data_IF_699716990655
#
_entry.id   IF_699716990655
#
_cell.length_a   1.000
_cell.length_b   1.000
_cell.length_c   1.000
_cell.angle_alpha   90.00
_cell.angle_beta   90.00
_cell.angle_gamma   90.00
#
_symmetry.space_group_name_H-M   'P 1'
#
loop_
_entity.id
_entity.type
_entity.pdbx_description
1 polymer ?
#
# COMPACT_ATOMS: atom_id res chain seq x y z
N UNK A 1 -1.15 5.25 8.64
CA UNK A 1 0.35 5.79 8.73
C UNK A 1 0.23 7.65 8.41
N UNK A 2 -0.44 7.66 7.27
CA UNK A 2 -1.04 9.48 6.83
C UNK A 2 -2.15 9.52 8.06
N UNK A 3 -2.76 8.71 8.55
CA UNK A 3 -4.06 9.68 9.05
C UNK A 3 -3.14 9.77 10.77
N UNK A 4 -2.73 8.94 10.92
CA UNK A 4 -2.40 9.09 12.60
C UNK A 4 -0.82 10.09 13.28
N UNK A 5 -1.17 11.25 12.39
CA UNK A 5 -0.19 12.39 12.68
C UNK A 5 1.16 11.81 13.44
N UNK A 6 1.34 10.62 13.45
CA UNK A 6 2.46 9.94 14.46
C UNK A 6 3.74 9.50 13.30
N UNK A 7 5.20 9.68 13.83
CA UNK A 7 5.93 8.85 13.42
C UNK A 7 6.03 7.27 12.89
N UNK A 8 6.64 6.94 12.04
CA UNK A 8 6.09 5.65 11.42
C UNK A 8 7.78 5.34 10.71
N UNK A 9 8.01 4.47 10.85
CA UNK A 9 9.73 3.37 10.53
C UNK A 9 8.89 2.24 9.67
N UNK A 10 9.44 2.63 8.41
CA UNK A 10 8.96 0.85 7.75
C UNK A 10 10.26 0.26 7.53
N UNK A 11 10.19 -1.26 7.71
CA UNK A 11 11.17 -1.93 7.88
C UNK A 11 10.79 -3.24 6.78
N UNK A 12 11.44 -3.52 5.45
CA UNK A 12 10.99 -4.84 5.21
C UNK A 12 12.29 -5.95 5.43
N UNK A 13 12.08 -6.83 6.18
CA UNK A 13 12.73 -8.41 6.82
C UNK A 13 14.05 -8.20 6.27
N UNK A 14 13.77 -8.57 4.72
CA UNK A 14 15.16 -8.95 4.68
C UNK A 14 16.14 -7.66 4.44
N UNK A 15 15.96 -6.63 4.76
CA UNK A 15 16.63 -5.22 4.95
C UNK A 15 17.63 -5.69 6.17
N UNK A 16 17.08 -6.22 7.49
CA UNK A 16 17.47 -6.78 8.66
C UNK A 16 18.43 -7.55 8.69
N UNK A 17 18.56 -8.65 7.99
CA UNK A 17 19.73 -9.85 7.09
C UNK A 17 20.61 -9.09 6.60
N UNK A 18 20.17 -8.17 5.31
CA UNK A 18 21.33 -7.88 4.64
C UNK A 18 22.49 -7.05 4.83
N UNK A 19 22.03 -6.07 5.74
CA UNK A 19 23.00 -4.73 6.20
C UNK A 19 24.08 -5.69 7.15
N UNK A 20 24.94 -6.68 6.67
CA UNK A 20 26.26 -7.52 6.95
C UNK A 20 26.11 -8.36 8.49
N UNK A 21 26.45 -9.45 8.42
CA UNK A 21 26.31 -10.28 9.30
C UNK A 21 26.92 -10.63 10.42
N UNK A 22 27.29 -9.20 10.85
CA UNK A 22 27.84 -8.77 12.65
C UNK A 22 27.19 -7.60 13.10
N UNK A 23 25.93 -7.02 12.37
CA UNK A 23 25.77 -5.59 12.60
C UNK A 23 24.23 -5.14 12.89
N UNK A 24 23.85 -6.94 12.40
CA UNK A 24 22.04 -7.05 12.65
C UNK A 24 21.39 -6.58 13.89
N UNK A 25 22.24 -7.03 14.83
CA UNK A 25 21.67 -6.39 15.77
C UNK A 25 21.38 -5.24 16.34
N UNK A 26 22.68 -4.59 16.67
CA UNK A 26 22.67 -3.29 16.55
C UNK A 26 21.82 -2.64 15.54
N UNK A 27 21.54 -2.45 14.56
CA UNK A 27 20.40 -1.99 13.77
C UNK A 27 18.97 -2.35 14.42
N UNK A 28 18.96 -3.70 14.93
CA UNK A 28 17.50 -3.09 15.77
C UNK A 28 17.70 -2.70 16.59
N UNK A 29 18.56 -2.65 17.41
CA UNK A 29 18.66 -1.38 18.87
C UNK A 29 18.53 -0.04 18.50
N UNK A 30 18.95 0.09 17.09
CA UNK A 30 19.12 1.47 16.21
C UNK A 30 17.57 2.42 16.15
N UNK A 31 17.20 1.35 15.65
CA UNK A 31 15.55 1.03 14.83
C UNK A 31 14.71 1.60 16.15
N UNK A 32 14.45 0.99 17.28
CA UNK A 32 14.48 1.18 18.50
C UNK A 32 14.43 1.79 19.36
N UNK A 33 15.68 2.66 19.53
CA UNK A 33 16.06 4.04 19.76
C UNK A 33 15.37 5.05 18.91
N UNK A 34 15.57 4.75 17.72
CA UNK A 34 15.26 5.52 16.61
C UNK A 34 13.61 5.86 16.34
N UNK A 35 13.01 4.98 17.21
CA UNK A 35 11.52 4.79 17.84
C UNK A 35 10.71 5.82 19.07
N UNK A 36 11.50 5.23 20.03
CA UNK A 36 11.71 5.66 20.77
C UNK A 36 11.85 6.95 21.20
N UNK A 37 13.13 7.87 20.95
CA UNK A 37 13.11 9.02 20.15
C UNK A 37 11.92 10.36 19.81
N UNK A 38 11.18 8.86 18.67
CA UNK A 38 9.94 9.69 17.87
C UNK A 38 9.01 9.40 17.95
N UNK A 39 8.71 9.30 19.85
CA UNK A 39 7.61 9.00 20.04
C UNK A 39 6.27 10.10 19.86
N UNK A 40 4.94 9.79 19.54
CA UNK A 40 4.58 8.62 19.23
C UNK A 40 4.62 8.26 17.69
N UNK A 41 5.53 6.71 17.56
CA UNK A 41 5.85 6.29 16.37
C UNK A 41 5.24 4.73 16.54
N UNK A 42 5.02 4.47 14.66
CA UNK A 42 4.44 2.61 14.52
C UNK A 42 5.71 2.05 14.08
N UNK A 43 6.54 1.38 14.41
CA UNK A 43 7.00 0.45 13.90
C UNK A 43 6.43 -0.61 12.74
N UNK A 44 6.61 -0.18 11.53
CA UNK A 44 5.78 -1.55 10.41
C UNK A 44 7.13 -2.58 10.34
N UNK A 45 6.74 -3.76 10.54
CA UNK A 45 7.95 -5.08 9.93
C UNK A 45 7.10 -5.40 8.93
N UNK A 46 7.56 -5.09 7.33
CA UNK A 46 6.75 -5.79 6.52
C UNK A 46 7.95 -7.42 6.26
N UNK A 47 6.96 -8.51 5.45
CA UNK A 47 7.69 -9.69 5.64
C UNK A 47 8.76 -10.15 6.74
N UNK A 48 7.82 -9.77 8.03
CA UNK A 48 8.21 -10.65 9.12
C UNK A 48 8.81 -11.99 9.23
N UNK A 49 8.26 -12.77 8.63
CA UNK A 49 8.11 -14.39 8.59
C UNK A 49 9.91 -14.37 7.65
N UNK A 50 10.21 -13.78 6.89
CA UNK A 50 11.71 -13.44 6.53
C UNK A 50 12.87 -13.65 7.47
N UNK A 51 12.44 -12.45 8.44
CA UNK A 51 13.49 -12.60 9.85
C UNK A 51 13.11 -13.80 11.25
N UNK A 52 11.96 -13.39 11.26
CA UNK A 52 11.34 -14.26 12.66
C UNK A 52 10.93 -15.76 11.93
N UNK A 53 12.23 -16.52 11.86
CA UNK A 53 11.69 -18.05 11.41
C UNK A 53 12.14 -18.71 12.86
N UNK A 54 11.21 -19.90 12.86
CA UNK A 54 11.83 -21.24 13.96
C UNK A 54 12.70 -21.51 14.15
N UNK A 55 13.26 -21.66 15.41
CA UNK A 55 14.53 -21.47 15.77
C UNK A 55 14.81 -22.98 15.25
N UNK A 56 15.98 -23.52 15.18
CA UNK A 56 16.77 -24.88 14.73
C UNK A 56 16.51 -24.99 13.03
N UNK A 57 15.81 -24.01 12.36
CA UNK A 57 15.64 -25.03 11.04
C UNK A 57 16.85 -24.67 10.54
N UNK A 58 17.48 -23.23 10.60
CA UNK A 58 18.84 -23.79 9.99
C UNK A 58 19.57 -25.04 10.16
N UNK A 59 20.61 -25.22 8.96
CA UNK A 59 21.80 -26.74 9.12
C UNK A 59 23.02 -26.52 10.14
N UNK A 60 22.95 -26.13 11.30
CA UNK A 60 23.91 -26.03 12.07
C UNK A 60 23.40 -25.60 13.79
N UNK A 61 22.99 -25.70 14.64
CA UNK A 61 22.51 -26.25 15.92
C UNK A 61 22.06 -24.38 16.13
N UNK A 62 21.27 -24.16 17.24
CA UNK A 62 20.39 -23.46 17.65
C UNK A 62 21.82 -21.97 18.13
N UNK A 63 21.62 -20.35 17.07
CA UNK A 63 22.98 -19.69 17.47
C UNK A 63 23.32 -19.57 16.36
N UNK A 64 22.86 -19.60 15.22
CA UNK A 64 22.72 -18.84 13.85
C UNK A 64 22.79 -17.28 13.81
N UNK A 65 23.27 -16.73 12.99
CA UNK A 65 22.97 -15.06 12.74
C UNK A 65 21.56 -14.57 12.91
N UNK A 66 20.25 -15.33 12.02
CA UNK A 66 19.64 -15.14 12.42
C UNK A 66 18.72 -15.08 13.90
N UNK A 67 19.03 -16.33 14.76
CA UNK A 67 18.48 -16.93 15.95
C UNK A 67 18.61 -15.45 16.82
N UNK A 68 20.26 -14.84 16.42
CA UNK A 68 20.63 -13.57 17.36
C UNK A 68 19.62 -12.06 17.23
N UNK A 69 19.68 -12.31 15.82
CA UNK A 69 18.61 -10.94 15.24
C UNK A 69 17.14 -11.16 15.99
N UNK A 70 16.35 -12.55 16.10
CA UNK A 70 15.05 -12.59 16.65
C UNK A 70 15.27 -12.42 18.19
N UNK A 71 16.83 -12.71 19.19
CA UNK A 71 16.58 -12.67 20.30
C UNK A 71 16.54 -11.29 20.62
N UNK A 72 17.63 -10.59 19.99
CA UNK A 72 17.51 -8.73 20.00
C UNK A 72 16.09 -8.35 19.54
N UNK A 73 15.35 -8.81 18.60
CA UNK A 73 13.97 -7.89 18.48
C UNK A 73 12.88 -8.69 19.96
N UNK A 74 13.52 -9.53 20.15
CA UNK A 74 12.33 -9.96 21.44
C UNK A 74 12.68 -9.30 22.58
N UNK A 75 14.22 -8.68 22.46
CA UNK A 75 14.77 -7.99 23.80
C UNK A 75 14.29 -6.60 23.91
N UNK A 76 14.12 -6.12 22.80
CA UNK A 76 13.49 -4.64 22.38
C UNK A 76 11.90 -4.31 22.36
N UNK A 77 11.16 -5.24 22.14
CA UNK A 77 9.82 -5.51 22.47
C UNK A 77 9.54 -5.43 23.86
N UNK A 78 10.44 -6.86 24.40
CA UNK A 78 10.01 -6.52 25.67
C UNK A 78 10.32 -5.00 26.92
N UNK A 79 11.42 -4.95 25.98
CA UNK A 79 11.84 -3.41 26.53
C UNK A 79 11.24 -1.88 26.32
N UNK A 80 9.76 -2.12 25.44
CA UNK A 80 8.68 -0.79 24.87
C UNK A 80 7.96 -1.10 26.75
N UNK A 81 8.30 -0.62 27.66
CA UNK A 81 7.76 -0.72 28.76
C UNK A 81 6.09 0.52 28.69
N UNK A 82 5.18 -0.17 29.75
CA UNK A 82 3.86 0.72 29.74
C UNK A 82 4.04 2.34 29.35
N UNK A 83 4.61 2.72 29.64
CA UNK A 83 4.81 4.59 29.73
C UNK A 83 5.14 4.70 27.82
N UNK A 84 5.31 3.95 26.98
CA UNK A 84 5.98 4.43 25.38
C UNK A 84 4.91 4.47 24.27
N UNK A 85 4.59 5.45 23.63
CA UNK A 85 3.22 5.73 22.08
C UNK A 85 4.41 5.41 21.46
N UNK A 86 4.82 3.53 21.53
CA UNK A 86 5.66 3.40 20.50
C UNK A 86 4.94 1.96 20.02
N UNK A 87 4.22 1.74 19.12
CA UNK A 87 3.31 0.87 18.67
C UNK A 87 3.96 0.05 17.30
N UNK A 88 3.80 -1.77 17.48
CA UNK A 88 4.44 -2.53 16.70
C UNK A 88 3.29 -2.81 16.00
N UNK A 89 3.30 -2.94 14.38
CA UNK A 89 2.88 -3.91 13.43
C UNK A 89 3.86 -4.93 12.89
N UNK A 90 3.32 -6.51 12.32
CA UNK A 90 4.28 -6.74 11.76
C UNK A 90 2.92 -7.31 10.80
N UNK A 91 3.81 -7.35 9.36
CA UNK A 91 2.77 -8.16 8.04
C UNK A 91 3.68 -9.08 7.61
N UNK A 92 3.04 -10.48 7.32
CA UNK A 92 3.56 -11.81 7.48
C UNK A 92 2.54 -12.69 6.79
N UNK A 93 2.94 -13.31 5.35
CA UNK A 93 2.55 -14.19 4.77
C UNK A 93 2.14 -15.75 5.10
N UNK A 94 3.14 -15.79 6.22
CA UNK A 94 2.91 -17.21 6.71
C UNK A 94 3.40 -16.93 8.61
N UNK A 95 2.26 -17.03 8.88
CA UNK A 95 1.94 -16.78 10.32
C UNK A 95 2.71 -18.60 11.36
N UNK A 96 2.92 -19.45 10.19
CA UNK A 96 3.09 -20.34 11.21
C UNK A 96 4.47 -20.80 11.12
N UNK A 97 5.37 -20.10 10.14
CA UNK A 97 7.22 -20.40 10.07
C UNK A 97 7.65 -19.50 10.99
N UNK A 98 6.28 -18.51 11.96
CA UNK A 98 6.93 -17.87 13.05
C UNK A 98 7.77 -18.59 14.22
N UNK A 99 8.49 -17.82 14.59
CA UNK A 99 8.74 -18.54 16.54
C UNK A 99 7.81 -17.78 16.88
N UNK A 100 7.17 -18.88 17.80
CA UNK A 100 6.06 -18.83 18.85
C UNK A 100 6.30 -17.88 19.91
N UNK A 101 7.96 -17.67 20.51
CA UNK A 101 8.27 -16.66 21.27
C UNK A 101 7.80 -15.28 20.62
N UNK A 102 7.67 -14.77 19.51
CA UNK A 102 7.48 -13.39 19.01
C UNK A 102 5.94 -13.13 19.63
N UNK A 103 4.83 -14.16 19.46
CA UNK A 103 3.55 -14.72 19.14
C UNK A 103 2.61 -14.52 20.87
N UNK A 104 3.46 -14.38 21.86
CA UNK A 104 3.44 -14.20 23.32
C UNK A 104 2.60 -13.37 23.67
N UNK A 105 1.95 -12.75 24.78
CA UNK A 105 1.41 -11.66 25.22
C UNK A 105 2.62 -10.42 25.67
N UNK A 106 2.24 -9.50 25.02
CA UNK A 106 3.06 -8.35 25.53
C UNK A 106 3.89 -8.19 24.23
N UNK A 107 3.96 -8.87 22.79
CA UNK A 107 4.60 -9.01 22.39
C UNK A 107 3.64 -8.85 20.99
N UNK A 108 3.69 -9.31 20.06
CA UNK A 108 3.44 -9.43 18.95
C UNK A 108 1.24 -10.08 19.32
N UNK A 109 0.52 -10.34 20.10
CA UNK A 109 -0.46 -10.64 20.72
C UNK A 109 -1.97 -9.92 19.97
N UNK A 110 -2.09 -8.82 19.55
CA UNK A 110 -2.84 -9.27 18.62
C UNK A 110 -2.99 -9.06 17.07
N UNK A 111 -3.80 -10.05 17.03
CA UNK A 111 -3.94 -10.83 15.10
C UNK A 111 -4.71 -10.20 14.48
N UNK A 112 -4.53 -9.54 13.50
CA UNK A 112 -5.38 -9.11 12.29
C UNK A 112 -5.34 -9.79 10.82
N UNK A 113 -6.26 -10.55 10.43
CA UNK A 113 -6.37 -11.73 9.29
C UNK A 113 -7.21 -10.84 7.84
N UNK A 114 -6.69 -10.76 7.25
CA UNK A 114 -6.75 -9.90 6.05
C UNK A 114 -7.42 -10.75 4.71
N UNK A 115 -8.69 -10.87 4.77
CA UNK A 115 -9.15 -12.08 4.16
C UNK A 115 -9.22 -11.48 2.38
N UNK A 116 -9.20 -12.84 1.37
CA UNK A 116 -9.64 -12.31 0.59
C UNK A 116 -10.97 -11.68 0.25
N UNK A 117 -11.06 -10.21 -0.34
CA UNK A 117 -12.10 -8.88 -0.81
C UNK A 117 -13.63 -10.25 -0.89
N UNK A 118 -14.94 -9.77 -0.39
CA UNK A 118 -15.76 -10.27 -0.99
C UNK A 118 -16.46 -8.97 -2.05
N UNK A 119 -17.53 -8.99 -2.31
CA UNK A 119 -18.44 -8.36 -3.64
C UNK A 119 -18.25 -7.20 -2.72
N UNK A 120 -18.43 -6.36 -2.09
CA UNK A 120 -18.70 -4.86 -1.56
C UNK A 120 -17.05 -4.37 -1.33
N UNK A 121 -16.33 -4.94 -1.36
CA UNK A 121 -14.99 -4.96 -1.17
C UNK A 121 -13.90 -4.81 -2.74
N UNK A 122 -14.76 -5.82 -3.21
CA UNK A 122 -14.32 -5.36 -4.79
C UNK A 122 -14.55 -4.22 -5.12
N UNK A 123 -16.22 -3.88 -5.28
CA UNK A 123 -16.44 -2.77 -5.67
C UNK A 123 -15.91 -1.63 -4.81
N UNK A 124 -14.87 -1.28 -3.38
CA UNK A 124 -14.63 -0.61 -2.97
C UNK A 124 -13.34 -0.03 -3.46
N UNK A 125 -12.41 -1.54 -4.09
CA UNK A 125 -11.48 -1.33 -4.98
C UNK A 125 -11.63 -0.52 -6.27
N UNK A 126 -12.69 -1.42 -6.52
CA UNK A 126 -12.82 -0.94 -8.00
C UNK A 126 -13.08 1.03 -7.80
N UNK A 127 -13.89 1.66 -7.19
CA UNK A 127 -14.49 2.49 -6.94
C UNK A 127 -13.00 4.14 -6.83
N UNK A 128 -12.14 3.02 -5.57
CA UNK A 128 -11.09 4.09 -5.28
C UNK A 128 -9.90 3.87 -6.49
N UNK A 129 -9.98 2.81 -7.47
CA UNK A 129 -9.52 3.22 -8.36
C UNK A 129 -9.80 4.10 -9.63
N UNK A 130 -11.19 4.30 -9.80
CA UNK A 130 -12.08 4.88 -10.44
C UNK A 130 -12.14 6.29 -10.50
N UNK A 131 -12.22 6.69 -9.12
CA UNK A 131 -12.03 8.27 -8.05
C UNK A 131 -10.88 8.79 -9.10
N UNK A 132 -9.45 8.04 -8.98
CA UNK A 132 -7.87 8.67 -9.85
C UNK A 132 -8.24 8.77 -10.88
N UNK A 133 -8.57 8.47 -11.48
CA UNK A 133 -8.93 8.49 -13.21
C UNK A 133 -9.37 9.55 -13.69
N UNK A 134 -8.58 9.85 -14.88
CA UNK A 134 -9.41 11.48 -15.50
C UNK A 134 -9.86 11.07 -16.90
N UNK A 135 -9.86 9.83 -17.23
CA UNK A 135 -10.63 9.51 -18.05
C UNK A 135 -12.12 8.98 -17.49
N UNK A 136 -12.99 9.97 -18.15
CA UNK A 136 -14.60 9.05 -17.65
C UNK A 136 -15.33 8.02 -17.53
N UNK A 137 -15.86 7.39 -16.40
CA UNK A 137 -16.51 6.47 -16.41
C UNK A 137 -17.74 5.84 -16.36
N UNK A 138 -18.77 7.42 -16.22
CA UNK A 138 -19.99 7.20 -16.59
C UNK A 138 -20.90 5.79 -16.82
N UNK A 139 -20.34 5.32 -18.20
CA UNK A 139 -21.42 4.28 -18.68
C UNK A 139 -20.63 2.99 -18.00
N UNK A 140 -19.99 2.71 -17.32
CA UNK A 140 -18.94 1.55 -16.35
C UNK A 140 -20.37 0.90 -15.10
N UNK A 141 -20.82 -0.18 -15.61
CA UNK A 141 -21.55 -0.69 -14.21
C UNK A 141 -20.26 -1.57 -13.13
N UNK A 142 -19.89 -0.67 -12.39
CA UNK A 142 -18.87 -1.01 -11.55
C UNK A 142 -19.42 -2.12 -10.46
N UNK A 143 -20.22 -1.96 -10.13
CA UNK A 143 -21.22 -3.18 -9.41
C UNK A 143 -21.13 -4.54 -9.90
N UNK A 144 -21.45 -4.58 -11.25
CA UNK A 144 -21.32 -5.62 -12.19
C UNK A 144 -19.98 -6.14 -12.44
N UNK A 145 -19.20 -5.86 -12.31
CA UNK A 145 -17.54 -5.71 -12.68
C UNK A 145 -17.37 -6.09 -11.34
N UNK A 146 -17.48 -5.67 -9.68
CA UNK A 146 -17.41 -6.00 -8.75
C UNK A 146 -17.49 -7.38 -8.73
N UNK A 147 -19.14 -7.70 -8.70
CA UNK A 147 -19.19 -8.93 -8.89
C UNK A 147 -18.52 -9.93 -9.63
N UNK A 148 -18.24 -10.13 -10.77
CA UNK A 148 -17.51 -10.66 -11.69
C UNK A 148 -16.00 -10.85 -11.00
N UNK A 149 -15.65 -9.34 -10.41
CA UNK A 149 -13.83 -9.75 -9.78
C UNK A 149 -14.42 -10.67 -8.66
N UNK A 150 -15.45 -11.02 -7.91
CA UNK A 150 -15.57 -11.63 -7.05
C UNK A 150 -15.83 -13.26 -7.12
N UNK A 151 -16.43 -13.41 -8.14
CA UNK A 151 -16.11 -14.49 -8.56
C UNK A 151 -15.21 -15.19 -9.63
N UNK A 152 -14.45 -14.64 -9.83
CA UNK A 152 -12.82 -14.90 -10.28
C UNK A 152 -12.31 -14.94 -9.20
N UNK A 153 -12.31 -14.98 -8.29
CA UNK A 153 -11.42 -14.73 -6.95
C UNK A 153 -10.36 -13.92 -6.76
N UNK A 154 -10.88 -12.80 -7.70
CA UNK A 154 -9.41 -12.09 -7.46
C UNK A 154 -8.97 -11.12 -6.31
N UNK A 155 -7.72 -10.98 -6.27
CA UNK A 155 -7.36 -10.72 -4.60
C UNK A 155 -7.50 -9.01 -5.19
N UNK A 156 -6.99 -7.65 -4.25
CA UNK A 156 -6.52 -6.47 -4.96
C UNK A 156 -5.39 -6.21 -5.53
N UNK A 157 -5.18 -7.01 -5.51
CA UNK A 157 -3.81 -7.29 -6.38
C UNK A 157 -4.08 -7.30 -7.85
N UNK A 158 -4.55 -8.04 -7.98
CA UNK A 158 -5.73 -8.63 -9.33
C UNK A 158 -6.59 -7.49 -10.11
N UNK A 159 -7.09 -7.08 -8.85
CA UNK A 159 -8.33 -5.78 -9.27
C UNK A 159 -7.69 -4.84 -9.75
N UNK A 160 -6.65 -4.42 -8.80
CA UNK A 160 -5.41 -2.91 -9.14
C UNK A 160 -5.43 -3.22 -10.73
N UNK A 161 -4.34 -4.76 -11.12
CA UNK A 161 -4.04 -5.16 -12.47
C UNK A 161 -4.72 -5.05 -13.36
N UNK A 162 -5.94 -5.53 -13.29
CA UNK A 162 -7.38 -5.55 -13.97
C UNK A 162 -7.44 -4.12 -14.82
N UNK A 163 -7.37 -3.37 -14.06
CA UNK A 163 -7.56 -1.86 -14.10
C UNK A 163 -6.51 -0.82 -14.42
N UNK A 164 -5.17 -1.18 -14.55
CA UNK A 164 -4.00 -0.84 -15.14
C UNK A 164 -4.16 -1.49 -16.66
N UNK A 165 -4.64 -2.47 -16.78
CA UNK A 165 -4.66 -3.09 -18.20
C UNK A 165 -5.73 -2.42 -19.03
N UNK A 166 -6.87 -2.10 -18.07
CA UNK A 166 -8.16 -1.62 -19.07
C UNK A 166 -7.69 -0.25 -19.44
N UNK A 167 -7.14 0.80 -18.74
CA UNK A 167 -6.39 1.74 -19.06
C UNK A 167 -5.31 1.97 -19.51
N UNK A 168 -4.59 0.66 -20.33
CA UNK A 168 -2.94 0.48 -21.14
C UNK A 168 -4.51 0.49 -22.48
N UNK A 169 -5.18 -1.02 -22.58
CA UNK A 169 -6.19 -0.79 -23.86
C UNK A 169 -7.00 0.41 -23.81
N UNK A 170 -7.24 1.23 -23.39
CA UNK A 170 -8.15 2.86 -24.16
C UNK A 170 -7.20 3.41 -24.00
N UNK A 171 -5.50 3.41 -23.67
CA UNK A 171 -4.95 4.36 -23.96
C UNK A 171 -4.05 3.90 -25.40
N UNK A 172 -4.59 3.10 -25.56
CA UNK A 172 -3.96 2.40 -27.22
C UNK A 172 -4.75 2.64 -28.44
N UNK A 173 -6.01 1.87 -27.41
CA UNK A 173 -7.26 2.87 -29.15
C UNK A 173 -7.37 4.55 -29.08
N UNK A 174 -6.58 5.00 -28.29
CA UNK A 174 -7.20 6.04 -28.19
C UNK A 174 -5.86 6.85 -29.07
N UNK A 175 -4.71 6.58 -28.97
CA UNK A 175 -3.41 6.57 -30.08
C UNK A 175 -3.77 6.35 -31.31
N UNK A 176 -4.38 4.76 -31.58
CA UNK A 176 -4.54 4.79 -32.61
C UNK A 176 -5.70 5.59 -33.68
N UNK A 177 -6.73 6.05 -32.81
CA UNK A 177 -7.71 6.98 -32.94
C UNK A 177 -7.21 8.15 -33.78
N UNK A 178 -6.14 8.71 -32.66
CA UNK A 178 -5.56 9.83 -32.79
C UNK A 178 -4.84 9.63 -34.44
N UNK A 179 -4.17 8.54 -34.06
CA UNK A 179 -3.27 8.67 -35.79
C UNK A 179 -3.95 8.60 -37.17
N UNK A 180 -5.39 8.20 -36.60
CA UNK A 180 -6.34 8.38 -37.76
C UNK A 180 -7.00 9.53 -38.29
N UNK A 181 -6.47 10.41 -36.98
CA UNK A 181 -7.28 11.89 -37.59
C UNK A 181 -8.22 12.37 -36.74
N UNK A 182 -9.21 11.27 -35.58
CA UNK A 182 -10.15 11.22 -34.95
C UNK A 182 -10.24 12.43 -34.04
N UNK A 183 -10.92 12.35 -33.69
CA UNK A 183 -10.87 13.45 -31.80
C UNK A 183 -10.70 12.43 -31.27
N UNK A 184 -9.88 12.71 -30.35
CA UNK A 184 -9.24 12.24 -29.22
C UNK A 184 -9.54 12.94 -27.57
N UNK A 185 -10.26 13.98 -27.71
CA UNK A 185 -10.14 14.77 -26.47
C UNK A 185 -10.84 14.11 -25.39
N UNK A 186 -11.65 13.44 -25.63
CA UNK A 186 -12.69 12.38 -24.45
C UNK A 186 -12.85 11.24 -24.66
N UNK A 187 -12.07 10.06 -24.13
CA UNK A 187 -12.01 8.67 -24.01
C UNK A 187 -12.05 7.85 -23.08
N UNK A 188 -13.64 7.65 -22.58
CA UNK A 188 -14.01 7.27 -21.59
C UNK A 188 -13.68 6.04 -21.18
N UNK A 189 -13.10 5.53 -20.12
CA UNK A 189 -13.22 3.73 -19.71
C UNK A 189 -14.74 2.98 -20.02
N UNK A 190 -14.94 2.06 -21.08
CA UNK A 190 -16.12 1.61 -21.35
C UNK A 190 -15.93 0.08 -20.91
N UNK A 191 -16.98 -0.36 -21.15
CA UNK A 191 -17.28 -1.73 -20.05
C UNK A 191 -16.61 -2.83 -21.34
N UNK A 192 -16.88 -2.27 -22.36
CA UNK A 192 -15.90 -3.66 -23.61
C UNK A 192 -14.67 -3.49 -22.99
N UNK A 193 -13.93 -2.48 -22.55
CA UNK A 193 -12.63 -1.79 -22.31
C UNK A 193 -12.15 -3.14 -20.76
N UNK A 194 -13.50 -2.97 -20.08
CA UNK A 194 -12.92 -4.16 -18.50
C UNK A 194 -13.28 -5.26 -18.98
N UNK A 195 -14.36 -5.24 -20.10
CA UNK A 195 -14.31 -7.27 -20.69
C UNK A 195 -12.81 -7.66 -20.85
N UNK A 196 -12.44 -6.92 -21.74
CA UNK A 196 -11.00 -7.31 -22.11
C UNK A 196 -9.83 -7.61 -21.27
N UNK A 197 -9.73 -6.62 -20.19
CA UNK A 197 -9.07 -6.92 -19.36
C UNK A 197 -9.08 -7.76 -18.45
N UNK A 198 -10.37 -8.17 -17.79
CA UNK A 198 -11.01 -8.95 -17.44
C UNK A 198 -10.82 -10.85 -17.52
N UNK A 199 -10.63 -10.77 -19.23
CA UNK A 199 -10.15 -11.94 -19.83
C UNK A 199 -8.56 -12.18 -19.80
N UNK A 200 -8.29 -11.38 -20.12
CA UNK A 200 -6.62 -11.02 -19.84
C UNK A 200 -5.95 -11.08 -18.30
N UNK A 201 -6.57 -10.84 -17.58
CA UNK A 201 -6.34 -11.09 -16.17
C UNK A 201 -6.98 -12.72 -15.33
N UNK A 202 -5.37 -13.20 -14.55
CA UNK A 202 -5.82 -14.13 -14.35
C UNK A 202 -6.22 -13.96 -12.49
N UNK A 203 -6.69 -14.83 -12.00
CA UNK A 203 -6.36 -14.38 -10.25
C UNK A 203 -4.93 -15.67 -10.05
N UNK A 204 -4.73 -14.60 -9.20
CA UNK A 204 -3.01 -14.74 -8.64
C UNK A 204 -3.17 -15.79 -7.41
N UNK A 205 -4.24 -16.14 -6.84
CA UNK A 205 -4.42 -17.03 -5.67
C UNK A 205 -5.19 -18.33 -6.62
N UNK A 206 -4.96 -19.33 -6.27
CA UNK A 206 -5.69 -20.87 -6.65
C UNK A 206 -6.90 -20.98 -5.75
N UNK A 207 -8.21 -21.47 -5.58
CA UNK A 207 -9.19 -21.58 -4.51
C UNK A 207 -8.60 -22.57 -3.41
N UNK A 208 -7.84 -23.51 -4.19
CA UNK A 208 -7.15 -24.37 -3.24
C UNK A 208 -6.22 -23.44 -2.03
N UNK A 209 -5.26 -22.70 -2.25
CA UNK A 209 -4.38 -21.82 -1.64
C UNK A 209 -5.31 -21.20 -0.86
N UNK A 210 -6.56 -20.69 -1.15
CA UNK A 210 -7.48 -19.39 -0.15
C UNK A 210 -7.64 -20.41 0.71
N UNK A 211 -8.54 -21.82 0.67
CA UNK A 211 -8.90 -22.47 1.10
C UNK A 211 -8.14 -23.29 2.62
N UNK A 212 -6.45 -22.89 2.13
CA UNK A 212 -5.42 -23.27 3.02
C UNK A 212 -5.49 -22.41 3.72
N UNK A 213 -5.57 -21.04 3.22
CA UNK A 213 -4.95 -19.68 4.35
C UNK A 213 -6.51 -19.67 5.48
N UNK A 214 -7.95 -20.13 4.74
CA UNK A 214 -8.77 -20.24 5.60
C UNK A 214 -8.98 -21.51 7.08
N UNK A 215 -8.32 -22.43 6.55
CA UNK A 215 -8.03 -23.28 7.47
C UNK A 215 -7.30 -23.02 8.14
N UNK A 216 -6.19 -22.64 8.12
CA UNK A 216 -4.84 -21.92 9.11
C UNK A 216 -5.51 -20.87 10.04
N UNK A 217 -6.04 -19.91 9.22
CA UNK A 217 -6.91 -18.92 9.95
C UNK A 217 -7.43 -19.56 11.73
N UNK A 218 -8.06 -20.31 11.14
CA UNK A 218 -8.98 -20.79 11.82
C UNK A 218 -8.57 -21.67 13.12
N UNK A 219 -7.37 -22.23 13.18
CA UNK A 219 -6.10 -23.15 13.32
C UNK A 219 -5.60 -21.91 14.66
N UNK A 220 -4.87 -21.04 13.87
CA UNK A 220 -4.02 -19.66 14.69
C UNK A 220 -5.39 -19.15 15.42
N UNK A 221 -6.54 -19.10 15.19
CA UNK A 221 -7.51 -18.40 15.79
C UNK A 221 -8.04 -19.25 17.43
N UNK A 222 -8.27 -20.37 16.91
CA UNK A 222 -8.16 -21.00 18.05
C UNK A 222 -6.74 -21.31 18.96
N UNK A 223 -5.86 -21.69 18.51
CA UNK A 223 -4.84 -21.86 19.18
C UNK A 223 -4.16 -20.42 20.08
N UNK A 224 -4.71 -19.17 19.72
CA UNK A 224 -4.68 -18.11 20.27
C UNK A 224 -5.71 -17.65 21.21
N UNK A 225 -6.63 -17.86 21.06
CA UNK A 225 -7.96 -17.39 22.09
C UNK A 225 -8.20 -16.83 21.82
N UNK A 226 -8.17 -15.66 20.43
CA UNK A 226 -8.38 -14.35 20.16
C UNK A 226 -9.67 -14.33 19.63
N UNK A 227 -10.67 -14.11 20.62
CA UNK A 227 -11.79 -13.37 19.88
C UNK A 227 -12.47 -12.46 18.92
N UNK A 228 -11.27 -11.91 19.29
CA UNK A 228 -11.71 -10.33 18.05
C UNK A 228 -11.95 -10.65 16.85
N UNK A 229 -12.97 -10.88 16.30
CA UNK A 229 -13.53 -10.72 15.24
C UNK A 229 -13.21 -9.26 14.88
N UNK A 230 -12.04 -9.11 13.77
CA UNK A 230 -12.23 -7.32 13.46
C UNK A 230 -13.43 -7.88 12.31
N UNK A 231 -14.40 -7.58 12.45
CA UNK A 231 -15.52 -6.98 11.22
C UNK A 231 -14.94 -5.50 11.21
N UNK A 232 -14.12 -5.44 9.72
CA UNK A 232 -14.32 -4.30 8.99
C UNK A 232 -15.79 -4.32 9.06
N UNK A 233 -16.14 -2.90 9.14
CA UNK A 233 -17.71 -2.43 9.46
C UNK A 233 -17.74 -1.92 7.77
N UNK A 234 -19.17 -2.16 7.18
CA UNK A 234 -19.99 -1.65 6.25
C UNK A 234 -19.77 -0.14 6.19
N UNK A 235 -18.53 0.49 5.72
CA UNK A 235 -18.11 1.89 5.34
C UNK A 235 -16.92 2.35 6.19
N UNK A 236 -16.15 1.40 6.15
CA UNK A 236 -14.32 1.85 6.47
C UNK A 236 -14.48 2.88 7.33
N UNK A 237 -14.60 3.22 8.04
CA UNK A 237 -14.66 3.63 9.86
C UNK A 237 -14.92 2.56 10.88
N UNK A 238 -13.57 2.00 11.19
CA UNK A 238 -13.81 1.32 12.16
C UNK A 238 -13.76 1.83 13.68
N UNK A 239 -15.34 2.09 14.31
CA UNK A 239 -15.23 2.01 15.97
C UNK A 239 -14.42 1.32 16.28
N UNK A 240 -13.50 2.16 17.61
CA UNK A 240 -12.66 1.43 18.21
C UNK A 240 -13.30 1.06 19.50
N UNK A 241 -13.75 0.32 19.94
CA UNK A 241 -14.82 0.65 21.65
C UNK A 241 -13.56 -0.21 22.64
N UNK A 242 -12.75 0.69 23.21
CA UNK A 242 -12.13 0.90 24.53
C UNK A 242 -12.68 0.17 25.30
N UNK A 243 -12.36 -1.20 26.12
CA UNK A 243 -13.00 -1.63 26.89
C UNK A 243 -13.67 -1.02 28.45
N UNK A 244 -14.59 -1.12 28.75
CA UNK A 244 -15.13 -0.24 29.87
C UNK A 244 -13.78 -0.17 30.61
N UNK A 245 -13.44 0.94 31.31
CA UNK A 245 -12.39 0.72 32.82
C UNK A 245 -11.36 2.12 32.78
N UNK A 246 -11.10 2.92 32.20
CA UNK A 246 -10.55 4.29 32.35
C UNK A 246 -11.40 5.38 32.27
N UNK A 247 -11.51 5.93 33.60
CA UNK A 247 -12.68 7.30 33.81
C UNK A 247 -12.03 8.52 33.65
N UNK A 248 -10.93 8.23 32.62
CA UNK A 248 -10.32 9.46 32.25
C UNK A 248 -10.94 10.11 30.70
N UNK A 249 -11.93 9.21 30.08
CA UNK A 249 -12.07 9.66 28.88
C UNK A 249 -13.45 9.85 28.37
N UNK A 250 -13.63 10.85 29.48
CA UNK A 250 -15.33 11.20 29.33
C UNK A 250 -15.56 12.72 28.93
N UNK A 251 -15.77 12.86 27.83
CA UNK A 251 -16.10 14.18 27.06
C UNK A 251 -16.45 14.25 25.33
N UNK A 252 -17.53 15.18 25.77
CA UNK A 252 -18.49 14.68 24.33
C UNK A 252 -17.89 15.14 22.87
N UNK A 253 -17.98 13.63 22.05
CA UNK A 253 -17.37 13.97 21.13
C UNK A 253 -18.44 14.62 20.03
N UNK A 254 -17.69 15.52 19.42
CA UNK A 254 -18.34 15.99 17.46
C UNK A 254 -16.69 15.95 17.23
N UNK A 255 -16.17 15.30 16.26
CA UNK A 255 -14.79 15.81 16.15
C UNK A 255 -15.15 15.52 13.79
N UNK A 256 -16.60 16.43 13.46
CA UNK A 256 -16.53 16.10 12.21
C UNK A 256 -15.93 16.88 11.06
N UNK A 257 -15.74 16.30 9.81
CA UNK A 257 -15.08 16.55 8.71
C UNK A 257 -14.95 17.92 8.82
N UNK A 258 -15.87 19.47 9.53
CA UNK A 258 -16.00 20.52 9.53
C UNK A 258 -14.90 21.17 10.14
N UNK A 259 -14.36 20.18 11.16
CA UNK A 259 -13.30 20.85 12.03
C UNK A 259 -11.66 20.27 11.58
N UNK A 260 -12.04 19.57 10.68
CA UNK A 260 -10.70 19.31 9.57
C UNK A 260 -10.62 20.70 8.63
N UNK A 261 -11.37 21.01 8.04
CA UNK A 261 -11.65 21.52 7.39
C UNK A 261 -11.23 23.08 7.70
N UNK A 262 -11.47 23.47 9.22
CA UNK A 262 -11.15 24.38 9.87
C UNK A 262 -9.53 24.79 10.44
N UNK A 263 -9.14 23.79 10.60
CA UNK A 263 -7.97 23.97 11.00
C UNK A 263 -6.83 23.95 9.89
N UNK A 264 -7.09 23.16 8.61
CA UNK A 264 -6.46 23.46 7.64
C UNK A 264 -6.33 25.28 7.43
N UNK A 265 -7.57 25.90 7.26
CA UNK A 265 -7.06 26.89 6.75
C UNK A 265 -6.58 28.08 7.67
N UNK A 266 -6.73 28.00 9.06
CA UNK A 266 -5.90 28.23 10.16
C UNK A 266 -4.40 28.49 10.59
N UNK A 267 -4.02 26.96 10.11
CA UNK A 267 -2.88 26.54 9.63
C UNK A 267 -2.23 27.35 8.89
N UNK A 268 -2.88 27.78 7.48
CA UNK A 268 -1.89 28.76 6.69
C UNK A 268 -1.23 27.33 5.37
N UNK A 269 -2.17 26.19 5.47
CA UNK A 269 -1.84 25.28 4.86
C UNK A 269 -2.73 25.27 3.28
N UNK A 270 -3.43 25.84 3.05
CA UNK A 270 -3.90 26.27 1.69
C UNK A 270 -2.77 26.98 0.62
N UNK A 271 -2.29 26.31 -0.02
CA UNK A 271 -1.27 26.76 -0.84
C UNK A 271 -1.81 26.20 -1.97
N UNK A 272 -2.36 27.15 -2.78
CA UNK A 272 -2.48 27.31 -4.41
C UNK A 272 -3.16 26.76 -5.50
N UNK A 273 -4.34 27.22 -5.33
CA UNK A 273 -4.96 26.85 -6.78
C UNK A 273 -4.63 25.85 -7.61
N UNK A 274 -4.56 24.59 -8.04
CA UNK A 274 -4.33 24.00 -9.40
C UNK A 274 -3.98 25.08 -10.55
N UNK A 275 -4.68 25.80 -10.69
CA UNK A 275 -4.78 26.95 -11.81
C UNK A 275 -3.73 27.82 -11.69
N UNK A 276 -2.99 27.98 -10.72
CA UNK A 276 -1.88 28.80 -10.44
C UNK A 276 -0.16 28.03 -11.32
N UNK A 277 -0.58 26.42 -11.23
CA UNK A 277 0.71 25.73 -11.46
C UNK A 277 0.39 25.56 -12.93
N UNK A 278 -0.59 25.65 -13.24
CA UNK A 278 -1.25 25.40 -15.05
C UNK A 278 -1.08 26.53 -15.56
N UNK A 279 -0.88 28.13 -15.00
CA UNK A 279 -0.65 29.39 -15.47
C UNK A 279 0.91 29.17 -15.21
N UNK A 280 1.64 29.25 -14.05
CA UNK A 280 2.76 28.09 -14.18
C UNK A 280 3.07 27.48 -15.79
N UNK A 281 2.77 27.07 -16.02
CA UNK A 281 3.52 25.75 -17.38
C UNK A 281 3.41 26.42 -18.28
N UNK A 282 2.03 27.05 -18.64
CA UNK A 282 1.52 27.80 -19.94
C UNK A 282 2.27 28.93 -20.03
N UNK A 283 3.06 29.73 -19.16
CA UNK A 283 3.72 31.01 -19.64
C UNK A 283 5.55 30.05 -19.88
N UNK A 284 5.56 29.21 -19.11
CA UNK A 284 6.97 28.74 -19.63
C UNK A 284 7.14 27.87 -21.08
N UNK A 285 5.89 27.58 -21.48
CA UNK A 285 5.66 27.46 -22.73
C UNK A 285 5.30 27.93 -23.59
N UNK A 286 5.20 29.37 -24.04
CA UNK A 286 4.70 30.49 -24.45
C UNK A 286 6.29 31.09 -24.61
N UNK A 287 7.04 30.58 -23.78
CA UNK A 287 8.48 31.11 -23.52
C UNK A 287 9.24 30.60 -24.61
N UNK A 288 8.91 29.25 -24.52
CA UNK A 288 9.91 28.01 -24.83
C UNK A 288 9.39 28.48 -26.79
N UNK A 289 8.21 28.62 -27.03
CA UNK A 289 7.81 28.60 -28.51
C UNK A 289 8.14 29.98 -28.83
N UNK A 290 8.48 31.28 -28.30
CA UNK A 290 9.26 32.47 -28.58
C UNK A 290 10.40 31.89 -29.49
N UNK A 291 11.41 31.03 -28.78
CA UNK A 291 12.96 31.09 -28.40
C UNK A 291 13.37 30.42 -30.22
N UNK A 292 12.13 30.26 -30.73
CA UNK A 292 12.75 29.18 -31.85
C UNK A 292 12.30 29.56 -32.89
N UNK A 293 12.02 30.79 -33.20
CA UNK A 293 11.61 31.67 -34.69
C UNK A 293 13.29 33.12 -35.06
N UNK A 294 14.36 32.11 -34.10
CA UNK A 294 15.50 33.49 -34.09
C UNK A 294 16.41 32.24 -35.10
N UNK A 295 16.74 33.07 -36.28
CA UNK A 295 17.22 32.01 -37.54
C UNK A 295 19.10 32.13 -37.04
N UNK A 296 19.47 30.59 -37.42
CA UNK A 296 20.33 30.50 -37.39
C UNK A 296 21.06 29.56 -38.91
N UNK A 297 21.31 29.72 -39.77
CA UNK A 297 22.00 29.24 -41.30
C UNK A 297 22.43 27.83 -40.93
N UNK A 298 21.99 27.06 -42.45
CA UNK A 298 22.71 25.68 -42.14
C UNK A 298 24.02 25.52 -43.18
N UNK A 299 24.73 24.82 -42.98
CA UNK A 299 26.43 24.54 -43.46
C UNK A 299 25.65 23.75 -44.97
N UNK A 300 26.27 24.30 -46.06
CA UNK A 300 26.24 23.41 -47.35
C UNK A 300 26.64 21.74 -47.33
N UNK A 301 26.02 21.06 -48.11
CA UNK A 301 25.98 19.63 -48.36
C UNK A 301 27.61 19.72 -48.93
N UNK A 302 28.22 18.49 -48.56
CA UNK A 302 29.53 18.03 -50.01
C UNK A 302 28.49 16.91 -50.55
N UNK A 303 29.07 17.53 -52.42
CA UNK A 303 28.97 16.45 -53.24
C UNK A 303 29.87 15.58 -53.86
N UNK A 304 28.84 14.36 -54.71
CA UNK A 304 29.89 13.25 -54.87
C UNK A 304 30.55 13.29 -55.80
N UNK A 305 31.67 12.32 -55.86
CA UNK A 305 32.35 11.93 -57.12
C UNK A 305 34.13 11.26 -55.50
N UNK A 306 34.56 10.53 -56.76
CA UNK A 306 34.84 9.26 -57.25
C UNK A 306 35.37 8.79 -57.26
N UNK A 307 35.37 7.54 -57.77
CA UNK A 307 36.45 6.49 -57.94
C UNK A 307 38.33 6.66 -57.97
N UNK A 308 38.74 6.12 -57.33
CA UNK A 308 40.11 5.76 -57.69
C UNK A 308 41.06 4.74 -56.37
#
# INVERSE_FOLDING_TARGET
>A
ANECQGNFISIKGPQLLSKWFGESEENVRDIFEKARRASPCVIFFDELDSIVIKRGSSFGGGGGPGDRVVNQLLTEMDGIGERKQVFIIGATNNIRSMDPAVLRPGRLDQFIYIPMPDEESCYSILSAFLSKCKAGYEHLNSEELAADCFRAGFSGADITNMCQVAVKISLRRRLEAAARGEDVTRWPLTHSVFEQAFRSTRASLSPDVVATYEEERKKVMEEMGVAAQVTVGEHGSGEYRIPDGDPRLDGPGEYGYDAYVAARHEAGLDSDSDDEFLAKQAKLKRERSSASDGGAARPPAPGPDGRA
#
